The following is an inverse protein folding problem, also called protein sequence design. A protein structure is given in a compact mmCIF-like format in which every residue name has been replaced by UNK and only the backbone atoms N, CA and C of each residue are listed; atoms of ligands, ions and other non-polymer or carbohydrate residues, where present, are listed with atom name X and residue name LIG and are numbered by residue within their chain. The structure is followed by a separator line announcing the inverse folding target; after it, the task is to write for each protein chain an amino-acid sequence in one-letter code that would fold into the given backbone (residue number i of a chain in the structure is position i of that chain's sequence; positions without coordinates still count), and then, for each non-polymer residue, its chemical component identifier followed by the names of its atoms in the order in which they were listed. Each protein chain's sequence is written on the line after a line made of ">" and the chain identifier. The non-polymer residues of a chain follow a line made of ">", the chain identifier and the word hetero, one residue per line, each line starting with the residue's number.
data_IF_498086896855
#
_entry.id   IF_498086896855
#
_cell.length_a   1.000
_cell.length_b   1.000
_cell.length_c   1.000
_cell.angle_alpha   90.00
_cell.angle_beta   90.00
_cell.angle_gamma   90.00
#
_symmetry.space_group_name_H-M   'P 1'
#
loop_
_entity.id
_entity.type
_entity.pdbx_description
1 polymer ?
#
# COMPACT_ATOMS: atom_id res chain seq x y z
N UNK A 1 -16.23 23.31 12.59
CA UNK A 1 -14.43 23.39 11.42
C UNK A 1 -15.07 21.57 10.87
N UNK A 2 -14.63 21.34 12.35
CA UNK A 2 -14.52 19.53 12.28
C UNK A 2 -15.92 18.91 12.19
N UNK A 3 -16.86 19.07 13.01
CA UNK A 3 -17.96 18.42 12.66
C UNK A 3 -18.73 18.74 11.11
N UNK A 4 -18.31 19.80 10.70
CA UNK A 4 -18.99 20.19 9.28
C UNK A 4 -18.35 19.39 8.23
N UNK A 5 -17.13 18.75 8.17
CA UNK A 5 -16.18 18.00 7.01
C UNK A 5 -16.45 16.61 7.58
N UNK A 6 -16.81 16.20 8.85
CA UNK A 6 -17.36 15.07 9.58
C UNK A 6 -19.11 14.24 8.54
N UNK A 7 -19.80 15.80 8.80
CA UNK A 7 -20.83 15.37 8.08
C UNK A 7 -20.92 15.62 6.66
N UNK A 8 -19.76 16.51 6.04
CA UNK A 8 -20.02 16.21 4.46
C UNK A 8 -19.18 14.87 4.03
N UNK A 9 -18.64 14.01 4.99
CA UNK A 9 -18.07 12.43 4.41
C UNK A 9 -19.23 11.65 4.68
N UNK A 10 -20.21 11.83 5.64
CA UNK A 10 -21.11 11.21 6.05
C UNK A 10 -23.08 11.14 5.16
N UNK A 11 -23.15 12.90 4.39
CA UNK A 11 -23.90 12.62 3.78
C UNK A 11 -24.05 12.20 2.30
N UNK A 12 -22.87 11.21 1.76
CA UNK A 12 -23.05 10.45 0.93
C UNK A 12 -23.19 9.00 1.34
N UNK A 13 -24.95 8.80 1.38
CA UNK A 13 -25.45 7.63 1.74
C UNK A 13 -24.21 6.38 0.64
N UNK A 14 -24.24 5.50 2.09
CA UNK A 14 -23.23 4.31 1.38
C UNK A 14 -24.20 3.49 0.10
N UNK A 15 -23.24 3.80 -1.12
CA UNK A 15 -24.34 3.51 -1.91
C UNK A 15 -24.64 1.85 -1.75
N UNK A 16 -25.65 0.94 -1.85
CA UNK A 16 -26.32 0.00 -1.34
C UNK A 16 -24.93 -0.81 -2.00
N UNK A 17 -24.48 -1.71 -1.49
CA UNK A 17 -23.55 -2.97 -1.83
C UNK A 17 -23.17 -3.07 -3.38
N UNK A 18 -22.58 -2.16 -3.91
CA UNK A 18 -23.04 -2.99 -5.63
C UNK A 18 -22.05 -3.79 -5.87
N UNK A 19 -22.59 -4.78 -5.40
CA UNK A 19 -21.43 -6.25 -6.03
C UNK A 19 -21.60 -6.04 -7.12
N UNK A 20 -22.35 -6.03 -8.36
CA UNK A 20 -21.72 -6.05 -9.23
C UNK A 20 -20.43 -5.01 -10.16
N UNK A 21 -21.13 -3.66 -9.71
CA UNK A 21 -19.51 -2.75 -9.61
C UNK A 21 -17.85 -3.08 -9.23
N UNK A 22 -18.66 -3.68 -7.76
CA UNK A 22 -17.57 -4.26 -7.54
C UNK A 22 -16.83 -5.26 -7.54
N UNK A 23 -17.82 -6.18 -8.34
CA UNK A 23 -17.13 -8.04 -8.69
C UNK A 23 -16.29 -7.00 -10.24
N UNK A 24 -17.22 -6.54 -11.07
CA UNK A 24 -16.36 -5.84 -12.22
C UNK A 24 -14.73 -5.43 -12.26
N UNK A 25 -15.24 -4.00 -11.13
CA UNK A 25 -13.36 -3.88 -10.71
C UNK A 25 -12.48 -4.87 -10.43
N UNK A 26 -13.03 -5.11 -8.84
CA UNK A 26 -12.10 -6.67 -8.94
C UNK A 26 -11.38 -7.13 -9.92
N UNK A 27 -12.12 -7.84 -10.93
CA UNK A 27 -12.37 -8.61 -12.36
C UNK A 27 -11.08 -8.02 -12.67
N UNK A 28 -11.24 -6.84 -13.08
CA UNK A 28 -10.44 -5.72 -14.19
C UNK A 28 -9.11 -5.27 -13.59
N UNK A 29 -9.00 -4.96 -12.43
CA UNK A 29 -7.73 -5.05 -11.48
C UNK A 29 -7.00 -5.99 -11.69
N UNK A 30 -7.75 -7.12 -11.12
CA UNK A 30 -7.04 -8.42 -11.12
C UNK A 30 -6.11 -8.86 -12.68
N UNK A 31 -7.02 -8.91 -13.75
CA UNK A 31 -6.74 -8.75 -15.15
C UNK A 31 -5.46 -7.36 -15.40
N UNK A 32 -5.59 -6.50 -14.99
CA UNK A 32 -4.42 -5.50 -15.03
C UNK A 32 -3.26 -6.10 -14.41
N UNK A 33 -3.58 -6.38 -12.69
CA UNK A 33 -2.83 -6.61 -12.77
C UNK A 33 -1.71 -8.00 -13.04
N UNK A 34 -1.80 -8.87 -13.57
CA UNK A 34 -1.28 -9.55 -14.38
C UNK A 34 -0.84 -9.52 -15.30
N UNK A 35 -1.10 -8.38 -16.03
CA UNK A 35 -0.71 -8.37 -17.39
C UNK A 35 0.65 -6.92 -17.20
N UNK A 36 0.70 -5.99 -15.91
CA UNK A 36 1.22 -5.39 -15.51
C UNK A 36 3.06 -6.19 -15.03
N UNK A 37 2.06 -7.08 -14.19
CA UNK A 37 3.67 -8.32 -13.69
C UNK A 37 4.15 -9.07 -14.48
N UNK A 38 3.75 -9.48 -15.63
CA UNK A 38 4.20 -10.57 -16.83
C UNK A 38 5.29 -9.50 -17.53
N UNK A 39 5.04 -8.09 -17.36
CA UNK A 39 5.94 -7.03 -18.09
C UNK A 39 7.20 -7.06 -17.70
N UNK A 40 7.50 -7.23 -16.07
CA UNK A 40 8.61 -6.87 -15.14
C UNK A 40 10.06 -7.84 -15.51
N UNK A 41 11.08 -6.82 -16.24
CA UNK A 41 12.52 -7.63 -16.13
C UNK A 41 13.15 -8.90 -15.05
N UNK A 42 13.50 -9.71 -15.27
CA UNK A 42 13.85 -10.94 -14.62
C UNK A 42 14.86 -10.62 -13.44
N UNK A 43 15.40 -9.14 -13.73
CA UNK A 43 16.49 -8.51 -12.92
C UNK A 43 15.26 -8.10 -11.35
N UNK A 44 14.37 -7.29 -12.03
CA UNK A 44 13.65 -6.81 -10.79
C UNK A 44 12.37 -7.83 -10.02
N UNK A 45 12.44 -9.36 -10.42
CA UNK A 45 11.36 -10.16 -9.86
C UNK A 45 11.35 -9.90 -8.20
N UNK A 46 12.78 -9.82 -7.01
CA UNK A 46 12.82 -10.05 -5.71
C UNK A 46 12.79 -8.43 -5.70
N UNK A 47 13.07 -7.27 -5.84
CA UNK A 47 12.73 -5.89 -5.84
C UNK A 47 10.48 -6.08 -5.97
N UNK A 48 10.39 -6.64 -7.03
CA UNK A 48 8.86 -6.81 -7.05
C UNK A 48 8.14 -7.61 -6.19
N UNK A 49 8.54 -8.59 -5.40
CA UNK A 49 8.12 -9.45 -4.44
C UNK A 49 8.29 -8.54 -3.02
N UNK A 50 9.17 -7.53 -2.99
CA UNK A 50 9.36 -6.38 -2.07
C UNK A 50 7.98 -5.65 -1.55
N UNK A 51 8.23 -5.16 -2.80
CA UNK A 51 6.93 -4.11 -3.09
C UNK A 51 5.44 -4.45 -3.09
N UNK A 52 5.12 -5.55 -3.67
CA UNK A 52 3.89 -6.73 -3.50
C UNK A 52 3.59 -6.85 -1.94
N UNK A 53 4.69 -7.30 -1.17
CA UNK A 53 4.56 -7.27 -0.17
C UNK A 53 4.09 -5.78 0.63
N UNK A 54 4.83 -4.76 0.55
CA UNK A 54 4.48 -3.07 0.97
C UNK A 54 3.01 -3.08 0.56
N UNK A 55 2.58 -3.17 -0.70
CA UNK A 55 1.26 -2.78 -1.07
C UNK A 55 0.20 -3.56 -0.31
N UNK A 56 0.39 -4.64 0.02
CA UNK A 56 -0.14 -5.61 1.14
C UNK A 56 -0.92 -4.96 2.11
N UNK A 57 -0.21 -3.84 2.67
CA UNK A 57 -0.23 -3.26 4.19
C UNK A 57 -1.19 -2.11 3.80
N UNK A 58 -2.44 -2.51 2.65
CA UNK A 58 -3.44 -1.74 2.72
C UNK A 58 -4.38 -2.20 3.19
N UNK A 59 -4.40 -3.12 3.87
CA UNK A 59 -4.69 -3.40 5.49
C UNK A 59 -5.19 -2.48 6.53
N UNK A 60 -4.30 -1.28 6.79
CA UNK A 60 -4.58 -0.06 7.07
C UNK A 60 -5.55 0.51 7.24
N UNK A 61 -6.12 0.76 5.79
CA UNK A 61 -7.41 1.43 5.79
C UNK A 61 -8.69 0.86 6.48
N UNK A 62 -8.51 -0.60 6.46
CA UNK A 62 -9.73 -1.15 7.28
C UNK A 62 -9.62 -0.84 8.74
N UNK A 63 -7.51 -1.16 9.65
CA UNK A 63 -7.58 -1.02 10.63
C UNK A 63 -7.77 0.65 11.41
N UNK A 64 -7.65 1.65 10.45
CA UNK A 64 -8.11 2.81 10.59
C UNK A 64 -9.39 2.77 10.76
N UNK A 65 -10.16 2.57 9.99
CA UNK A 65 -11.80 2.95 9.87
C UNK A 65 -12.20 1.76 11.55
N UNK A 66 -11.53 0.62 11.88
CA UNK A 66 -11.99 -0.51 13.05
C UNK A 66 -11.36 0.53 14.34
N UNK A 67 -10.60 1.25 14.30
CA UNK A 67 -9.80 1.81 15.38
C UNK A 67 -10.43 3.05 15.77
N UNK A 68 -10.86 4.24 14.72
CA UNK A 68 -11.64 5.02 14.93
C UNK A 68 -13.37 5.26 14.93
N UNK A 69 -13.54 3.86 14.74
CA UNK A 69 -14.82 3.95 14.94
C UNK A 69 -14.95 4.09 16.29
N UNK A 70 -16.71 4.09 16.99
CA UNK A 70 -17.58 3.92 18.53
C UNK A 70 -17.35 2.40 18.96
N UNK A 71 -16.54 1.21 18.40
CA UNK A 71 -16.68 0.18 18.58
C UNK A 71 -16.08 -0.10 20.60
N UNK A 72 -16.77 -1.24 21.02
CA UNK A 72 -16.09 -1.25 22.22
C UNK A 72 -14.97 -1.53 22.75
N UNK A 73 -14.42 -1.50 23.79
CA UNK A 73 -12.94 -1.20 23.94
C UNK A 73 -11.67 -2.19 23.17
N UNK A 74 -12.21 -3.53 23.57
CA UNK A 74 -11.89 -4.74 23.25
C UNK A 74 -11.71 -4.55 21.75
N UNK A 75 -12.62 -4.38 20.78
CA UNK A 75 -12.19 -3.92 19.44
C UNK A 75 -11.29 -3.11 19.19
N UNK A 76 -11.63 -1.76 19.87
CA UNK A 76 -10.63 -0.54 19.18
C UNK A 76 -8.91 -1.51 19.49
N UNK A 77 -8.83 -1.78 20.75
CA UNK A 77 -7.13 -2.32 21.28
C UNK A 77 -6.69 -3.48 20.12
N UNK A 78 -7.55 -4.50 19.89
CA UNK A 78 -7.38 -5.09 18.12
C UNK A 78 -7.08 -4.41 16.68
N UNK A 79 -8.28 -3.22 16.64
CA UNK A 79 -7.75 -2.44 16.02
C UNK A 79 -6.36 -1.49 16.05
N UNK A 80 -6.08 -1.35 17.22
CA UNK A 80 -5.24 -0.61 17.29
C UNK A 80 -3.46 -1.36 16.75
N UNK A 81 -3.65 -2.34 17.27
CA UNK A 81 -2.84 -3.52 17.05
C UNK A 81 -2.58 -3.85 15.72
N UNK A 82 -4.03 -4.22 14.71
CA UNK A 82 -3.89 -4.17 13.40
C UNK A 82 -3.30 -2.86 12.83
N UNK A 83 -3.64 -1.74 13.54
CA UNK A 83 -3.68 -0.46 12.55
C UNK A 83 -1.64 -0.64 12.49
N UNK A 84 -0.93 -0.74 14.29
CA UNK A 84 0.62 -0.71 14.41
C UNK A 84 1.33 -1.73 13.86
N UNK A 85 0.41 -3.64 13.12
CA UNK A 85 0.94 -4.12 12.51
C UNK A 85 0.87 -3.68 10.88
N UNK A 86 -0.04 -2.99 10.08
CA UNK A 86 0.14 -2.63 8.99
C UNK A 86 1.08 -1.62 8.79
N UNK A 87 0.68 -0.47 9.67
CA UNK A 87 2.17 0.46 9.46
C UNK A 87 3.93 -0.25 9.07
N UNK A 88 3.95 -0.99 10.07
CA UNK A 88 5.36 -1.98 9.97
C UNK A 88 4.95 -2.55 8.84
N UNK A 89 4.12 -3.15 8.29
CA UNK A 89 4.32 -3.46 6.63
C UNK A 89 4.98 -2.55 5.59
N UNK A 90 4.10 -1.03 6.07
CA UNK A 90 3.85 -0.28 4.91
C UNK A 90 5.35 0.15 5.23
N UNK A 91 6.08 0.73 6.70
CA UNK A 91 7.55 1.60 6.74
C UNK A 91 8.81 0.30 6.00
N UNK A 92 8.63 -1.09 6.52
CA UNK A 92 9.58 -2.31 6.40
C UNK A 92 9.60 -2.55 4.64
N UNK A 93 8.20 -2.97 4.38
CA UNK A 93 8.29 -2.83 2.63
C UNK A 93 8.91 -1.80 1.89
N UNK A 94 8.62 -0.54 2.43
CA UNK A 94 9.25 0.33 1.06
C UNK A 94 10.75 0.65 1.69
N UNK A 95 11.05 0.55 3.12
CA UNK A 95 12.74 0.54 3.45
C UNK A 95 13.65 -0.57 2.64
N UNK A 96 13.29 -1.79 3.27
CA UNK A 96 13.91 -3.26 1.86
C UNK A 96 13.35 -2.88 0.22
N UNK A 97 12.71 -2.53 -0.37
CA UNK A 97 12.40 -2.20 -1.71
C UNK A 97 13.58 -0.91 -2.15
N UNK A 98 13.46 0.27 -1.51
CA UNK A 98 14.82 1.12 -1.63
C UNK A 98 16.06 0.67 -1.62
N UNK A 99 16.43 -0.10 -0.57
CA UNK A 99 17.64 -0.53 -0.04
C UNK A 99 18.21 -1.46 -1.40
N UNK A 100 16.81 -2.36 -1.89
CA UNK A 100 17.11 -2.93 -3.18
C UNK A 100 17.15 -2.63 -4.16
N UNK A 101 16.28 -1.52 -4.32
CA UNK A 101 16.67 -0.20 -5.78
C UNK A 101 17.78 0.13 -5.95
N UNK A 102 18.73 0.70 -4.94
CA UNK A 102 19.70 1.24 -4.53
C UNK A 102 20.59 0.25 -5.60
N UNK A 103 20.60 -0.64 -5.23
CA UNK A 103 22.18 -1.71 -5.75
C UNK A 103 21.60 -1.71 -7.65
N UNK A 104 20.81 -1.26 -7.92
CA UNK A 104 20.98 -1.22 -9.29
C UNK A 104 21.34 0.35 -9.89
N UNK A 105 21.49 1.03 -8.90
CA UNK A 105 21.84 2.96 -8.90
C UNK A 105 23.87 2.07 -8.94
N UNK A 106 24.27 2.08 -10.68
CA UNK A 106 25.66 2.16 -10.68
C UNK A 106 26.42 3.51 -9.98
N UNK A 107 27.06 2.95 -8.48
CA UNK A 107 27.71 4.30 -8.23
C UNK A 107 28.79 4.85 -9.49
N UNK A 108 28.11 6.01 -10.30
CA UNK A 108 29.17 6.61 -11.10
C UNK A 108 29.79 7.58 -10.21
N UNK A 109 31.26 7.06 -9.38
CA UNK A 109 32.15 7.39 -9.31
C UNK A 109 32.32 9.01 -10.59
N UNK A 110 32.50 10.21 -10.20
CA UNK A 110 32.57 10.82 -11.19
C UNK A 110 34.20 10.59 -11.23
N UNK A 111 34.50 10.52 -12.47
CA UNK A 111 36.22 10.44 -13.31
C UNK A 111 37.02 10.73 -12.60
N UNK A 112 38.04 10.01 -12.52
CA UNK A 112 38.83 10.15 -11.79
C UNK A 112 39.87 10.64 -13.59
N UNK A 113 39.76 11.32 -13.93
CA UNK A 113 40.45 11.91 -14.94
C UNK A 113 41.83 12.40 -14.10
N UNK A 114 42.95 11.51 -14.17
CA UNK A 114 44.09 11.80 -14.05
C UNK A 114 45.08 10.87 -15.12
N UNK A 115 44.76 11.55 -16.09
CA UNK A 115 45.77 11.56 -17.88
C UNK A 115 47.40 11.37 -16.91
N UNK A 116 48.24 11.20 -17.84
CA UNK A 116 48.30 10.51 -19.17
C UNK A 116 48.97 9.30 -19.03
#
# INVERSE_FOLDING_TARGET
>A
MIATVAAAIAAEAPPAADLWGQLFVFVLASLIGLGVIRRVSRLLHTPLMSITNAISAIAVVGSIIVTGADYPREIRLIGAIALFASMTNIVSGFLITDRMLKMFKTDTKPGRGSQP
#
